data_IF_144880269216
#
_entry.id   IF_144880269216
#
_cell.length_a   1.000
_cell.length_b   1.000
_cell.length_c   1.000
_cell.angle_alpha   90.00
_cell.angle_beta   90.00
_cell.angle_gamma   90.00
#
_symmetry.space_group_name_H-M   'P 1'
#
loop_
_entity.id
_entity.type
_entity.pdbx_description
1 polymer ?
#
# COMPACT_ATOMS: atom_id res chain seq x y z
N UNK A 1 -3.81 -12.44 -12.33
CA UNK A 1 -5.08 -11.92 -12.85
C UNK A 1 -5.00 -10.63 -13.11
N UNK A 2 -5.28 -10.31 -14.02
CA UNK A 2 -5.01 -8.53 -14.75
C UNK A 2 -5.69 -7.67 -13.80
N UNK A 3 -5.44 -7.07 -12.72
CA UNK A 3 -5.85 -5.82 -12.15
C UNK A 3 -5.24 -4.60 -13.15
N UNK A 4 -6.38 -3.57 -12.70
CA UNK A 4 -6.24 -2.57 -13.41
C UNK A 4 -6.03 -1.80 -12.32
N UNK A 5 -4.27 -1.52 -12.86
CA UNK A 5 -3.67 -1.31 -11.62
C UNK A 5 -3.86 0.72 -11.46
N UNK A 6 -4.18 1.25 -12.47
CA UNK A 6 -4.23 2.49 -12.68
C UNK A 6 -5.44 3.00 -11.80
N UNK A 7 -6.58 2.13 -11.89
CA UNK A 7 -7.53 3.04 -10.65
C UNK A 7 -7.41 2.28 -9.05
N UNK A 8 -6.72 1.02 -9.55
CA UNK A 8 -6.52 0.83 -8.14
C UNK A 8 -5.42 1.53 -7.23
N UNK A 9 -4.59 2.06 -7.66
CA UNK A 9 -3.46 3.55 -7.21
C UNK A 9 -4.49 4.85 -7.08
N UNK A 10 -4.99 5.10 -8.20
CA UNK A 10 -6.16 6.22 -7.83
C UNK A 10 -6.86 5.92 -7.11
N UNK A 11 -7.69 4.59 -6.56
CA UNK A 11 -8.43 4.97 -5.60
C UNK A 11 -7.32 4.93 -4.03
N UNK A 12 -6.42 4.25 -4.06
CA UNK A 12 -5.93 3.97 -2.81
C UNK A 12 -4.74 5.11 -2.18
N UNK A 13 -3.91 5.82 -3.25
CA UNK A 13 -3.06 7.06 -3.49
C UNK A 13 -4.94 8.56 -2.38
N UNK A 14 -5.94 8.18 -3.51
CA UNK A 14 -6.99 9.16 -2.91
C UNK A 14 -7.09 8.78 -1.34
N UNK A 15 -7.04 7.34 -0.77
CA UNK A 15 -7.60 7.94 0.60
C UNK A 15 -6.63 8.01 1.60
N UNK A 16 -5.27 7.80 0.77
CA UNK A 16 -4.15 8.35 1.64
C UNK A 16 -3.87 9.44 1.53
N UNK A 17 -4.98 10.84 1.08
CA UNK A 17 -5.21 11.87 0.76
C UNK A 17 -4.45 12.56 -0.08
N UNK A 18 -3.96 11.93 -1.51
CA UNK A 18 -3.25 12.25 -2.30
C UNK A 18 -3.69 12.38 -3.87
N UNK A 19 -4.27 13.56 -4.25
CA UNK A 19 -4.48 13.84 -5.26
C UNK A 19 -3.80 12.87 -6.44
N UNK A 20 -4.66 11.84 -6.68
CA UNK A 20 -4.92 11.61 -7.80
C UNK A 20 -5.50 11.42 -8.66
N UNK A 21 -5.79 11.27 -10.60
CA UNK A 21 -6.22 10.99 -10.85
C UNK A 21 -6.35 10.16 -12.12
N UNK A 22 -6.98 8.92 -12.27
CA UNK A 22 -6.54 8.15 -13.51
C UNK A 22 -6.70 8.51 -14.67
N UNK A 23 -6.06 8.21 -16.09
CA UNK A 23 -6.41 8.41 -17.64
C UNK A 23 -6.28 7.06 -17.92
N UNK A 24 -6.63 6.75 -19.24
CA UNK A 24 -7.03 5.84 -20.08
C UNK A 24 -5.23 5.60 -19.95
N UNK A 25 -4.33 5.81 -20.24
CA UNK A 25 -2.74 5.39 -20.31
C UNK A 25 -1.97 5.60 -19.31
N UNK A 26 -2.06 6.36 -17.75
CA UNK A 26 -1.29 6.58 -16.96
C UNK A 26 -2.07 7.11 -15.57
N UNK A 27 -1.81 7.96 -14.77
CA UNK A 27 -2.25 8.27 -13.64
C UNK A 27 -1.59 9.92 -13.55
N UNK A 28 -2.03 10.72 -13.62
CA UNK A 28 -1.74 12.14 -12.49
C UNK A 28 -1.78 12.57 -10.94
N UNK A 29 -1.08 13.07 -10.56
CA UNK A 29 -0.18 13.17 -9.39
C UNK A 29 -0.03 14.04 -8.75
N UNK A 30 -0.70 14.80 -7.92
CA UNK A 30 0.03 16.47 -7.51
C UNK A 30 0.47 15.67 -6.36
N UNK A 31 1.64 15.96 -5.83
CA UNK A 31 2.23 16.74 -4.21
C UNK A 31 2.86 18.06 -4.21
N UNK A 32 3.36 18.19 -3.04
CA UNK A 32 2.75 17.37 -1.71
C UNK A 32 2.08 16.97 -0.85
N UNK A 33 1.54 16.08 -0.59
CA UNK A 33 0.66 15.50 -0.04
C UNK A 33 0.95 14.74 1.53
N UNK A 34 0.24 15.57 2.68
CA UNK A 34 0.43 14.69 3.90
C UNK A 34 -0.21 13.67 3.68
N UNK A 35 0.42 12.35 3.94
CA UNK A 35 -0.39 11.09 3.91
C UNK A 35 -0.76 10.83 4.94
N UNK A 36 -2.45 10.75 5.04
CA UNK A 36 -3.68 10.32 6.05
C UNK A 36 -3.05 8.87 6.18
N UNK A 37 -3.50 8.45 7.17
CA UNK A 37 -4.00 6.72 8.08
C UNK A 37 -5.18 6.23 7.24
N UNK A 38 -5.35 5.03 6.67
CA UNK A 38 -6.46 4.58 6.49
C UNK A 38 -6.46 3.11 5.99
N UNK A 39 -7.53 2.33 5.78
CA UNK A 39 -7.26 1.22 5.15
C UNK A 39 -7.61 0.98 3.90
N UNK A 40 -6.21 0.15 3.40
CA UNK A 40 -6.11 0.42 2.33
C UNK A 40 -5.96 -1.26 1.75
N UNK A 41 -6.81 -1.67 0.26
CA UNK A 41 -7.09 -2.83 -0.40
C UNK A 41 -6.19 -3.43 -1.34
N UNK A 42 -4.92 -4.67 -1.45
CA UNK A 42 -4.64 -4.69 -2.55
C UNK A 42 -5.42 -5.37 -3.67
N UNK A 43 -6.35 -6.06 -3.59
CA UNK A 43 -7.01 -6.67 -4.66
C UNK A 43 -6.22 -7.57 -5.02
N UNK A 44 -5.38 -8.12 -4.73
CA UNK A 44 -4.57 -9.53 -4.69
C UNK A 44 -3.25 -9.04 -5.77
N UNK A 45 -3.57 -8.10 -5.70
CA UNK A 45 -1.88 -7.27 -6.59
C UNK A 45 -1.01 -6.88 -5.31
N UNK A 46 0.03 -8.15 -5.34
CA UNK A 46 1.37 -7.89 -4.93
C UNK A 46 1.88 -6.48 -5.00
N UNK A 47 1.96 -6.17 -5.89
CA UNK A 47 2.30 -4.23 -6.45
C UNK A 47 1.45 -3.61 -5.44
N UNK A 48 0.51 -3.61 -5.34
CA UNK A 48 -0.60 -2.58 -5.14
C UNK A 48 -0.16 -2.59 -3.37
N UNK A 49 -0.24 -4.09 -2.62
CA UNK A 49 -0.05 -4.09 -1.60
C UNK A 49 1.00 -3.50 -1.06
N UNK A 50 2.68 -3.90 -1.84
CA UNK A 50 3.78 -3.40 -1.57
C UNK A 50 4.04 -2.09 -1.93
N UNK A 51 3.44 -1.31 -2.73
CA UNK A 51 3.39 0.40 -2.61
C UNK A 51 2.85 0.64 -1.38
N UNK A 52 1.39 0.20 -0.93
CA UNK A 52 0.52 0.92 -0.27
C UNK A 52 1.37 0.37 1.80
N UNK A 53 2.51 -0.63 1.40
CA UNK A 53 2.81 -0.94 2.78
C UNK A 53 4.14 0.37 2.71
N UNK A 54 4.84 0.82 1.97
CA UNK A 54 5.98 1.29 2.16
C UNK A 54 5.08 2.78 2.22
N UNK A 55 3.94 3.22 1.47
CA UNK A 55 3.15 4.52 1.77
C UNK A 55 2.97 4.46 3.16
N UNK A 56 1.65 3.33 3.99
CA UNK A 56 1.67 3.56 5.31
C UNK A 56 2.63 3.96 6.10
N UNK A 57 4.19 3.73 5.62
CA UNK A 57 4.94 4.09 7.02
C UNK A 57 5.40 5.56 7.06
N UNK A 58 4.72 6.36 6.41
CA UNK A 58 4.78 7.54 6.12
C UNK A 58 3.91 8.54 6.41
N UNK A 59 2.64 7.61 6.42
CA UNK A 59 1.59 8.10 7.22
C UNK A 59 1.73 8.77 8.78
N UNK A 60 0.35 9.69 9.13
CA UNK A 60 0.33 10.49 10.29
C UNK A 60 0.04 9.44 11.68
N UNK A 61 -0.25 8.41 10.88
CA UNK A 61 -0.96 7.64 12.05
C UNK A 61 -0.44 6.07 11.69
N UNK A 62 -1.22 4.84 12.34
CA UNK A 62 -1.20 3.62 11.66
C UNK A 62 -2.35 3.09 10.88
N UNK A 63 -1.91 2.60 9.92
CA UNK A 63 -2.48 1.98 8.41
C UNK A 63 -2.92 0.82 8.67
N UNK A 64 -3.63 0.31 7.96
CA UNK A 64 -3.91 -1.13 7.26
C UNK A 64 -3.96 -1.41 6.04
N UNK A 65 -2.65 -2.28 5.75
CA UNK A 65 -3.13 -2.69 4.26
C UNK A 65 -3.64 -4.64 4.38
N UNK A 66 -4.62 -4.54 3.56
CA UNK A 66 -5.62 -5.84 3.55
C UNK A 66 -5.23 -6.60 1.96
N UNK A 67 -5.30 -8.00 1.97
CA UNK A 67 -5.00 -9.24 0.82
C UNK A 67 -3.60 -9.02 0.78
N UNK A 68 -2.27 -9.23 1.64
CA UNK A 68 -1.44 -8.94 1.69
C UNK A 68 -0.48 -10.47 1.31
N UNK A 69 -1.56 -11.34 1.00
CA UNK A 69 -0.78 -12.56 1.05
C UNK A 69 -0.24 -13.19 -0.55
N UNK A 70 -0.56 -12.55 -1.22
CA UNK A 70 -0.47 -12.15 -2.54
C UNK A 70 0.99 -11.89 -2.78
N UNK A 71 1.83 -11.08 -1.83
CA UNK A 71 3.23 -10.37 -1.89
C UNK A 71 4.14 -11.86 -1.63
N UNK A 72 3.18 -12.64 -0.92
CA UNK A 72 4.55 -13.93 -0.85
C UNK A 72 4.70 -14.73 -2.09
N UNK A 73 4.37 -14.47 -3.26
CA UNK A 73 3.97 -14.98 -4.67
C UNK A 73 5.44 -14.80 -5.43
N UNK A 74 5.51 -13.31 -5.19
CA UNK A 74 6.52 -12.56 -5.65
C UNK A 74 7.61 -12.16 -4.64
N UNK A 75 7.49 -11.69 -3.18
CA UNK A 75 8.84 -11.50 -2.60
C UNK A 75 8.71 -11.65 -0.85
N UNK A 76 9.12 -13.02 -0.38
CA UNK A 76 8.46 -13.88 0.62
C UNK A 76 8.85 -12.52 1.56
N UNK A 77 10.41 -12.28 1.55
CA UNK A 77 10.56 -11.30 2.80
C UNK A 77 10.35 -10.01 2.75
N UNK A 78 9.38 -9.62 1.91
CA UNK A 78 9.38 -8.24 1.81
C UNK A 78 9.07 -7.26 3.09
N UNK A 79 8.03 -8.06 3.53
CA UNK A 79 7.40 -7.17 5.16
C UNK A 79 8.64 -7.57 6.33
N UNK A 80 9.48 -8.52 6.47
CA UNK A 80 10.75 -8.61 6.76
C UNK A 80 11.52 -7.17 6.62
N UNK A 81 12.12 -7.05 5.60
CA UNK A 81 13.18 -5.82 5.28
C UNK A 81 12.40 -4.82 5.28
N UNK A 82 11.01 -4.68 4.74
CA UNK A 82 10.38 -3.20 5.47
C UNK A 82 10.48 -2.69 6.91
N UNK A 83 10.42 -3.80 7.47
CA UNK A 83 10.83 -3.45 9.06
C UNK A 83 11.87 -3.54 9.26
N UNK A 84 12.69 -3.90 8.92
CA UNK A 84 14.14 -3.51 9.45
C UNK A 84 15.03 -2.66 8.68
N UNK A 85 14.37 -1.68 7.86
CA UNK A 85 14.67 -0.82 6.88
C UNK A 85 13.99 0.40 7.66
N UNK A 86 12.03 0.67 7.89
CA UNK A 86 11.51 1.57 7.97
C UNK A 86 11.74 1.76 9.69
N UNK A 87 11.93 0.99 10.47
CA UNK A 87 12.29 1.65 12.21
C UNK A 87 10.61 1.43 12.78
N UNK A 88 10.06 0.91 11.74
CA UNK A 88 8.27 0.56 12.81
C UNK A 88 8.24 -0.93 13.50
N UNK A 89 8.97 -0.91 14.40
CA UNK A 89 8.47 -2.27 14.82
C UNK A 89 7.42 -3.45 15.16
N UNK A 90 6.30 -2.44 14.67
CA UNK A 90 5.31 -3.01 14.63
C UNK A 90 4.27 -3.05 13.64
N UNK A 91 4.53 -3.54 12.30
CA UNK A 91 4.26 -4.37 11.16
C UNK A 91 3.33 -5.53 11.17
N UNK A 92 3.80 -6.16 12.87
CA UNK A 92 2.90 -7.30 12.70
C UNK A 92 1.77 -7.30 13.72
N UNK A 93 1.24 -6.49 14.32
CA UNK A 93 0.07 -6.12 14.70
C UNK A 93 -1.00 -5.42 13.89
N UNK A 94 -0.79 -4.68 13.11
CA UNK A 94 -1.51 -4.09 12.24
C UNK A 94 -1.88 -4.70 10.85
N UNK A 95 -1.26 -5.80 10.87
CA UNK A 95 -1.15 -6.52 9.85
C UNK A 95 -2.10 -8.44 10.54
N UNK A 96 -3.51 -8.39 10.57
CA UNK A 96 -3.54 -9.95 10.76
C UNK A 96 -3.61 -10.18 9.59
N UNK A 97 -2.52 -10.29 9.18
CA UNK A 97 -1.97 -11.93 8.14
C UNK A 97 -2.33 -13.40 8.96
N UNK A 98 -3.66 -13.56 9.06
CA UNK A 98 -3.97 -15.32 9.95
C UNK A 98 -2.78 -16.28 8.90
N UNK A 99 -2.11 -16.65 9.13
CA UNK A 99 -1.36 -17.66 8.57
C UNK A 99 -1.89 -18.58 8.80
#
# INVERSE_FOLDING_TARGET
KESDRIAAMERELTRLGVRAKGLPDGLEITGPASFQAGDFVSGGDHRIAMSMAIAATQAKAASQVCDVDCVQTSYPDFFRHLAELSGVENFFSTFHAII
#
